data_IF_295590928424
#
_entry.id   IF_295590928424
#
_cell.length_a   1.000
_cell.length_b   1.000
_cell.length_c   1.000
_cell.angle_alpha   90.00
_cell.angle_beta   90.00
_cell.angle_gamma   90.00
#
_symmetry.space_group_name_H-M   'P 1'
#
loop_
_entity.id
_entity.type
_entity.pdbx_description
1 polymer ?
#
# COMPACT_ATOMS: atom_id res chain seq x y z
N UNK A 1 -9.70 -11.27 -10.49
CA UNK A 1 -9.32 -10.77 -9.15
C UNK A 1 -10.81 -10.97 -8.53
N UNK A 2 -10.67 -11.32 -7.53
CA UNK A 2 -12.00 -11.59 -6.71
C UNK A 2 -12.20 -10.23 -5.92
N UNK A 3 -13.23 -9.80 -5.82
CA UNK A 3 -13.95 -8.03 -5.33
C UNK A 3 -13.70 -8.30 -4.02
N UNK A 4 -13.74 -9.15 -3.34
CA UNK A 4 -13.02 -8.86 -1.78
C UNK A 4 -11.38 -8.69 -1.88
N UNK A 5 -10.52 -9.01 -2.52
CA UNK A 5 -9.22 -8.79 -2.33
C UNK A 5 -9.14 -7.31 -2.91
N UNK A 6 -9.99 -6.57 -3.54
CA UNK A 6 -9.82 -5.53 -4.48
C UNK A 6 -10.38 -4.75 -3.09
N UNK A 7 -11.24 -5.00 -2.42
CA UNK A 7 -11.82 -4.37 -1.52
C UNK A 7 -10.74 -4.41 0.13
N UNK A 8 -10.11 -5.49 -0.21
CA UNK A 8 -8.86 -5.60 0.95
C UNK A 8 -7.82 -4.59 0.45
N UNK A 9 -7.46 -4.42 -0.78
CA UNK A 9 -6.21 -3.56 -1.25
C UNK A 9 -6.83 -2.19 -0.93
N UNK A 10 -7.77 -2.03 -1.24
CA UNK A 10 -8.55 -0.38 -1.25
C UNK A 10 -8.30 -0.03 0.82
N UNK A 11 -8.86 -1.12 1.15
CA UNK A 11 -8.83 -0.75 2.60
C UNK A 11 -7.21 -0.69 3.36
N UNK A 12 -6.66 -1.71 3.05
CA UNK A 12 -5.06 -0.75 3.39
C UNK A 12 -4.42 -0.12 3.26
N UNK A 13 -4.37 0.19 1.87
CA UNK A 13 -3.94 2.04 1.01
C UNK A 13 -4.76 2.64 1.96
N UNK A 14 -6.13 2.72 2.20
CA UNK A 14 -6.25 4.06 2.98
C UNK A 14 -6.00 4.60 4.65
N UNK A 15 -5.35 2.98 4.78
CA UNK A 15 -4.85 3.15 6.31
C UNK A 15 -3.58 3.88 6.68
N UNK A 16 -2.96 3.11 5.38
CA UNK A 16 -1.25 4.15 5.26
C UNK A 16 -0.77 4.95 4.11
N UNK A 17 -2.35 5.53 3.28
CA UNK A 17 -2.18 6.72 3.05
C UNK A 17 -1.67 8.19 3.44
N UNK A 18 -2.36 8.13 4.48
CA UNK A 18 -1.91 9.68 5.23
C UNK A 18 -0.61 9.71 5.91
N UNK A 19 0.14 8.55 6.11
CA UNK A 19 1.22 8.35 6.53
C UNK A 19 2.12 7.82 5.07
N UNK A 20 2.19 7.95 4.20
CA UNK A 20 2.93 8.25 2.93
C UNK A 20 4.01 9.44 3.39
N UNK A 21 4.94 9.46 2.78
CA UNK A 21 6.02 10.65 2.63
C UNK A 21 5.59 11.12 1.27
N UNK A 22 5.57 12.91 1.66
CA UNK A 22 5.39 14.01 0.73
C UNK A 22 5.97 13.30 -0.37
N UNK A 23 7.42 13.38 -0.25
CA UNK A 23 8.35 13.14 -1.34
C UNK A 23 7.98 11.96 -2.16
N UNK A 24 7.08 11.21 -1.89
CA UNK A 24 6.64 9.97 -2.42
C UNK A 24 5.42 10.58 -3.85
N UNK A 25 6.29 10.39 -4.80
CA UNK A 25 5.41 10.70 -6.64
C UNK A 25 4.29 9.95 -6.51
N UNK A 26 2.99 10.30 -7.33
CA UNK A 26 2.62 9.34 -7.80
C UNK A 26 2.60 8.45 -8.72
N UNK A 27 3.92 8.39 -9.09
CA UNK A 27 4.44 7.56 -10.47
C UNK A 27 5.16 6.18 -9.61
N UNK A 28 5.85 6.84 -8.18
CA UNK A 28 6.21 5.79 -7.26
C UNK A 28 4.98 4.90 -6.55
N UNK A 29 4.06 6.29 -6.07
CA UNK A 29 3.14 5.09 -5.48
C UNK A 29 2.16 3.88 -6.79
N UNK A 30 2.25 4.23 -7.69
CA UNK A 30 1.87 3.39 -9.13
C UNK A 30 2.49 2.02 -9.14
N UNK A 31 3.92 2.52 -8.89
CA UNK A 31 5.32 1.38 -9.16
C UNK A 31 5.20 0.55 -8.10
N UNK A 32 4.76 1.27 -6.84
CA UNK A 32 4.62 0.27 -5.73
C UNK A 32 5.81 0.51 -4.68
N UNK A 33 6.72 1.50 -4.67
CA UNK A 33 7.69 2.77 -4.09
C UNK A 33 7.26 3.04 -3.08
N UNK A 34 6.60 2.85 -2.11
CA UNK A 34 5.71 3.60 -1.32
C UNK A 34 6.89 3.48 0.03
N UNK A 35 6.72 4.67 0.50
CA UNK A 35 7.71 5.06 1.75
C UNK A 35 6.72 5.54 2.67
N UNK A 36 6.69 5.05 3.66
CA UNK A 36 6.15 5.88 5.01
C UNK A 36 7.08 6.72 6.04
N UNK A 37 6.14 7.63 6.76
CA UNK A 37 6.71 8.65 7.55
C UNK A 37 7.38 8.15 8.53
N UNK A 38 8.25 9.04 9.03
CA UNK A 38 9.56 8.01 10.37
C UNK A 38 7.95 8.01 11.26
N UNK A 39 7.46 9.08 11.66
CA UNK A 39 6.30 8.65 12.64
C UNK A 39 4.88 7.84 12.15
N UNK A 40 4.83 6.97 11.22
CA UNK A 40 4.03 6.13 11.11
C UNK A 40 3.57 4.95 11.37
N UNK A 41 2.60 4.93 12.38
CA UNK A 41 1.83 3.73 13.34
C UNK A 41 2.32 2.10 12.53
N UNK A 42 2.37 1.33 13.43
CA UNK A 42 2.55 0.17 13.25
C UNK A 42 1.36 -0.76 12.05
N UNK A 43 0.40 -0.38 12.26
CA UNK A 43 -0.71 -0.89 11.43
C UNK A 43 -0.66 -0.06 10.38
N UNK A 44 0.13 0.88 9.87
CA UNK A 44 0.29 1.81 8.59
C UNK A 44 1.79 1.01 7.90
N UNK A 45 2.65 0.68 8.84
CA UNK A 45 3.81 -0.48 8.29
C UNK A 45 3.01 -2.11 7.82
N UNK A 46 2.61 -2.73 8.78
CA UNK A 46 2.02 -3.77 7.89
C UNK A 46 0.98 -3.89 6.82
N UNK A 47 -0.13 -2.69 7.10
CA UNK A 47 -0.95 -2.35 6.24
C UNK A 47 -0.19 -1.98 4.82
N UNK A 48 0.67 -1.43 4.63
CA UNK A 48 1.76 -1.53 3.72
C UNK A 48 2.16 -2.38 2.88
N UNK A 49 2.69 -3.20 3.84
CA UNK A 49 3.42 -4.34 3.40
C UNK A 49 2.45 -5.71 2.96
N UNK A 50 0.82 -5.41 3.70
CA UNK A 50 -0.21 -6.74 3.04
C UNK A 50 -0.24 -5.99 1.51
N UNK A 51 -0.68 -4.74 1.88
CA UNK A 51 -0.81 -4.27 0.61
C UNK A 51 -0.06 -4.72 -0.70
N UNK A 52 1.57 -4.53 -0.75
CA UNK A 52 2.62 -4.77 -1.40
C UNK A 52 2.69 -6.47 -2.06
N UNK A 53 2.38 -6.94 -1.01
CA UNK A 53 2.03 -8.99 -1.07
C UNK A 53 1.26 -8.85 -1.72
N UNK A 54 -0.74 -8.22 -1.96
CA UNK A 54 -1.38 -8.89 -2.68
C UNK A 54 -1.19 -8.03 -4.31
N UNK A 55 -0.23 -6.72 -4.03
CA UNK A 55 -0.28 -6.50 -5.38
C UNK A 55 1.10 -7.10 -6.30
N UNK A 56 1.69 -8.00 -5.64
CA UNK A 56 2.90 -8.69 -6.09
C UNK A 56 2.03 -9.78 -6.67
N UNK A 57 0.92 -11.03 -5.93
CA UNK A 57 0.44 -11.47 -6.02
C UNK A 57 -0.23 -11.58 -7.30
N UNK A 58 -1.03 -10.40 -7.08
CA UNK A 58 -1.49 -9.84 -8.90
C UNK A 58 -0.84 -9.70 -9.88
N UNK A 59 0.50 -9.62 -9.87
CA UNK A 59 1.33 -9.50 -10.90
C UNK A 59 1.89 -11.13 -11.43
N UNK A 60 1.95 -11.76 -10.63
CA UNK A 60 2.26 -13.38 -11.03
C UNK A 60 1.07 -14.04 -11.53
N UNK A 61 0.14 -13.29 -12.02
CA UNK A 61 -1.12 -14.32 -12.64
C UNK A 61 -1.83 -13.43 -13.61
#
# INVERSE_FOLDING_TARGET
MDLTEEIAKMNFYKTFEPYIDPSVTMEQRMKGDIRLREGAPEEAKQALAKWIAMKMKSRLF
#
